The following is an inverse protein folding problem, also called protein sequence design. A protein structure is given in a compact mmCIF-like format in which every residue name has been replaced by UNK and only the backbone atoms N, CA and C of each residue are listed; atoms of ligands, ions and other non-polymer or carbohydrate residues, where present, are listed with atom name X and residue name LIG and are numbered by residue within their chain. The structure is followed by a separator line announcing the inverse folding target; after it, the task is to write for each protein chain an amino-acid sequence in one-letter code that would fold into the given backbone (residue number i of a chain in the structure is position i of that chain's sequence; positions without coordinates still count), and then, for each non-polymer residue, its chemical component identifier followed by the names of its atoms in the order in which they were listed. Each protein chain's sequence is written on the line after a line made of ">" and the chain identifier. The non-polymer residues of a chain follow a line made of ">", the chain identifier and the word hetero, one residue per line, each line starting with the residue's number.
data_IF_983708068793
#
_entry.id   IF_983708068793
#
_cell.length_a   1.000
_cell.length_b   1.000
_cell.length_c   1.000
_cell.angle_alpha   90.00
_cell.angle_beta   90.00
_cell.angle_gamma   90.00
#
_symmetry.space_group_name_H-M   'P 1'
#
loop_
_entity.id
_entity.type
_entity.pdbx_description
1 polymer ?
#
# COMPACT_ATOMS: atom_id res chain seq x y z
N UNK A 1 14.74 18.42 -9.57
CA UNK A 1 14.29 18.01 -7.78
C UNK A 1 15.16 18.95 -6.96
N UNK A 2 14.56 20.55 -6.79
CA UNK A 2 15.46 21.25 -5.88
C UNK A 2 14.86 21.15 -4.48
N UNK A 3 14.15 20.27 -3.44
CA UNK A 3 14.02 20.26 -2.18
C UNK A 3 14.77 19.26 -1.86
N UNK A 4 15.67 18.96 -2.48
CA UNK A 4 15.96 17.32 -1.53
C UNK A 4 15.28 16.49 -1.32
N UNK A 5 13.79 16.41 -2.03
CA UNK A 5 13.23 15.35 -1.62
C UNK A 5 13.36 14.09 -3.15
N UNK A 6 13.39 13.05 -2.24
CA UNK A 6 14.34 11.90 -3.58
C UNK A 6 13.51 10.67 -3.15
N UNK A 7 12.24 10.85 -2.24
CA UNK A 7 11.32 8.76 -2.10
C UNK A 7 9.93 9.86 -1.93
N UNK A 8 8.95 9.07 -2.85
CA UNK A 8 7.47 9.57 -2.93
C UNK A 8 7.08 8.16 -3.00
N UNK A 9 5.71 8.06 -1.72
CA UNK A 9 4.97 7.30 -0.96
C UNK A 9 3.61 7.67 -1.84
N UNK A 10 3.13 7.01 -2.65
CA UNK A 10 1.57 6.79 -3.81
C UNK A 10 0.98 6.03 -3.19
N UNK A 11 -0.17 6.36 -2.14
CA UNK A 11 -1.45 5.42 -1.93
C UNK A 11 -2.48 5.43 -2.95
N UNK A 12 -1.99 4.53 -3.83
CA UNK A 12 -3.56 4.00 -4.80
C UNK A 12 -4.70 3.37 -4.66
N UNK A 13 -4.54 2.19 -3.75
CA UNK A 13 -5.34 1.13 -2.96
C UNK A 13 -5.93 0.23 -3.60
N UNK A 14 -6.29 0.61 -5.23
CA UNK A 14 -6.97 -0.22 -5.67
C UNK A 14 -6.56 0.22 -7.31
N UNK A 15 -6.92 -0.64 -8.42
CA UNK A 15 -6.59 0.20 -10.09
C UNK A 15 -8.04 -0.12 -10.80
N UNK A 16 -9.50 0.09 -9.63
CA UNK A 16 -10.70 -0.31 -10.09
C UNK A 16 -11.71 0.97 -9.33
N UNK A 17 -12.58 1.55 -10.22
CA UNK A 17 -12.70 2.58 -10.07
C UNK A 17 -14.03 2.15 -8.53
N UNK A 18 -14.64 1.23 -8.75
CA UNK A 18 -15.52 0.45 -7.64
C UNK A 18 -15.14 0.75 -6.40
N UNK A 19 -13.65 -0.08 -6.49
CA UNK A 19 -12.82 0.13 -5.19
C UNK A 19 -12.86 1.39 -4.63
N UNK A 20 -11.73 2.20 -5.14
CA UNK A 20 -11.65 2.96 -5.04
C UNK A 20 -12.73 4.25 -4.17
N UNK A 21 -13.89 3.88 -4.90
CA UNK A 21 -15.17 4.52 -4.97
C UNK A 21 -16.10 3.95 -3.46
N UNK A 22 -15.76 2.82 -2.64
CA UNK A 22 -15.84 2.31 -1.80
C UNK A 22 -14.73 2.89 -0.39
N UNK A 23 -13.52 2.89 -0.87
CA UNK A 23 -12.88 3.36 -0.02
C UNK A 23 -12.80 5.08 0.39
N UNK A 24 -13.90 5.36 -0.17
CA UNK A 24 -14.10 7.55 0.05
C UNK A 24 -12.66 8.01 -0.51
N UNK A 25 -11.98 7.17 -1.29
CA UNK A 25 -11.27 8.25 -2.13
C UNK A 25 -11.52 9.37 -3.01
N UNK A 26 -10.54 10.49 -2.58
CA UNK A 26 -11.00 11.47 -3.57
C UNK A 26 -10.40 11.27 -5.05
N UNK A 27 -9.46 10.57 -5.62
CA UNK A 27 -8.61 10.68 -6.83
C UNK A 27 -9.63 8.61 -7.35
N UNK A 28 -9.60 8.79 -8.59
CA UNK A 28 -10.09 7.95 -9.17
C UNK A 28 -8.62 7.22 -10.15
N UNK A 29 -9.50 6.29 -10.97
CA UNK A 29 -8.13 5.72 -11.61
C UNK A 29 -7.40 6.57 -12.78
N UNK A 30 -8.19 6.88 -13.45
CA UNK A 30 -7.22 8.22 -14.37
C UNK A 30 -6.18 9.24 -13.34
N UNK A 31 -6.18 9.47 -11.76
CA UNK A 31 -5.67 10.35 -11.00
C UNK A 31 -4.51 9.39 -10.78
N UNK A 32 -4.46 8.27 -10.80
CA UNK A 32 -3.64 7.00 -10.39
C UNK A 32 -2.55 7.16 -11.68
N UNK A 33 -2.96 7.08 -12.83
CA UNK A 33 -1.85 6.68 -14.25
C UNK A 33 -1.24 8.14 -14.21
N UNK A 34 -2.05 8.99 -13.87
CA UNK A 34 -1.50 11.01 -14.02
C UNK A 34 -0.08 11.05 -12.94
N UNK A 35 -0.55 10.27 -11.84
CA UNK A 35 0.62 10.09 -10.82
C UNK A 35 1.81 9.15 -11.31
N UNK A 36 1.64 7.90 -11.80
CA UNK A 36 2.46 7.27 -12.19
C UNK A 36 3.07 7.83 -13.40
N UNK A 37 2.93 8.52 -14.28
CA UNK A 37 3.48 8.92 -15.43
C UNK A 37 4.20 10.45 -15.15
N UNK A 38 3.36 10.65 -14.07
CA UNK A 38 4.09 12.25 -13.28
C UNK A 38 5.86 11.77 -12.89
N UNK A 39 5.59 10.32 -12.04
CA UNK A 39 6.58 9.68 -11.28
C UNK A 39 7.63 9.73 -12.36
N UNK A 40 7.49 8.92 -13.50
CA UNK A 40 8.28 8.36 -14.23
C UNK A 40 9.15 9.73 -15.01
N UNK A 41 8.47 10.74 -16.06
CA UNK A 41 8.73 11.41 -16.28
C UNK A 41 9.50 12.48 -15.88
N UNK A 42 9.38 12.55 -14.20
CA UNK A 42 10.21 13.01 -13.07
C UNK A 42 11.38 12.72 -12.93
N UNK A 43 11.60 11.25 -13.40
CA UNK A 43 12.75 10.84 -13.17
C UNK A 43 12.89 10.22 -11.57
N UNK A 44 11.65 10.11 -10.95
CA UNK A 44 12.25 9.69 -9.38
C UNK A 44 12.87 8.34 -9.23
N UNK A 45 14.04 8.97 -8.62
CA UNK A 45 14.79 7.18 -8.07
C UNK A 45 14.62 6.54 -7.43
N UNK A 46 13.30 6.94 -6.62
CA UNK A 46 12.64 6.08 -5.72
C UNK A 46 11.61 6.30 -5.35
N UNK A 47 10.30 5.18 -5.38
CA UNK A 47 9.26 5.89 -4.57
C UNK A 47 8.33 4.33 -4.83
N UNK A 48 7.43 4.72 -3.84
CA UNK A 48 6.76 3.39 -2.83
C UNK A 48 4.84 3.56 -4.08
N UNK A 49 4.39 2.04 -4.27
CA UNK A 49 2.95 2.14 -4.32
C UNK A 49 2.16 1.35 -3.54
N UNK A 50 1.46 1.94 -2.54
CA UNK A 50 0.72 1.60 -1.89
C UNK A 50 -0.49 0.52 -2.06
N UNK A 51 -0.90 -0.59 -1.84
CA UNK A 51 -2.21 -1.79 -2.19
C UNK A 51 -2.74 -1.50 -0.63
N UNK A 52 -4.17 -1.77 -1.04
CA UNK A 52 -4.94 -2.43 0.39
C UNK A 52 -5.34 -3.71 -0.21
N UNK A 53 -5.20 -4.69 0.42
CA UNK A 53 -5.79 -6.16 0.44
C UNK A 53 -7.39 -6.03 1.36
N UNK A 54 -8.01 -6.85 1.05
CA UNK A 54 -9.13 -7.14 1.91
C UNK A 54 -10.23 -5.84 1.65
N UNK A 55 -10.30 -5.09 0.62
CA UNK A 55 -11.84 -4.40 0.27
C UNK A 55 -12.80 -5.32 -0.03
N UNK A 56 -13.77 -4.21 0.61
CA UNK A 56 -15.04 -4.39 0.12
C UNK A 56 -15.34 -4.57 -1.15
N UNK A 57 -15.85 -5.63 -2.18
CA UNK A 57 -16.16 -6.46 -3.40
C UNK A 57 -14.74 -6.91 -3.95
N UNK A 58 -14.11 -6.58 -3.31
CA UNK A 58 -12.24 -7.61 -3.67
C UNK A 58 -12.96 -9.16 -4.15
N UNK A 59 -12.14 -9.33 -5.01
CA UNK A 59 -11.98 -10.79 -6.07
C UNK A 59 -10.74 -11.26 -6.01
N UNK A 60 -10.37 -12.34 -5.99
CA UNK A 60 -9.06 -12.87 -6.21
C UNK A 60 -8.83 -12.06 -7.78
N UNK A 61 -9.43 -12.08 -8.67
CA UNK A 61 -9.65 -11.93 -9.94
C UNK A 61 -9.12 -10.42 -9.86
N UNK A 62 -9.98 -8.96 -9.38
CA UNK A 62 -9.48 -7.73 -9.18
C UNK A 62 -8.35 -7.63 -8.50
N UNK A 63 -7.99 -8.30 -7.13
CA UNK A 63 -6.49 -8.13 -6.56
C UNK A 63 -5.21 -8.76 -7.25
N UNK A 64 -5.35 -9.40 -8.49
CA UNK A 64 -4.39 -10.45 -9.13
C UNK A 64 -4.62 -8.98 -10.32
N UNK A 65 -5.11 -7.99 -10.30
CA UNK A 65 -5.47 -7.12 -11.40
C UNK A 65 -4.31 -6.00 -10.87
N UNK A 66 -4.53 -5.83 -9.47
CA UNK A 66 -3.74 -4.92 -8.15
C UNK A 66 -2.44 -5.19 -8.29
N UNK A 67 -1.90 -6.57 -8.42
CA UNK A 67 -0.59 -6.58 -8.60
C UNK A 67 -0.14 -6.24 -9.46
N UNK A 68 -0.60 -7.43 -10.80
CA UNK A 68 -0.21 -6.99 -11.75
C UNK A 68 0.44 -5.20 -12.23
N UNK A 69 -0.46 -4.84 -12.48
CA UNK A 69 -0.60 -2.99 -12.54
C UNK A 69 0.56 -2.71 -11.34
N UNK A 70 0.29 -2.80 -10.24
CA UNK A 70 1.44 -2.32 -9.42
C UNK A 70 3.12 -2.67 -10.04
N UNK A 71 3.38 -4.10 -10.39
CA UNK A 71 4.80 -4.69 -10.59
C UNK A 71 4.61 -3.84 -12.33
N UNK A 72 3.96 -3.55 -13.16
CA UNK A 72 4.03 -3.09 -14.58
C UNK A 72 4.69 -1.31 -14.25
N UNK A 73 4.14 -0.78 -13.02
CA UNK A 73 4.47 0.58 -12.82
C UNK A 73 5.72 0.94 -12.38
N UNK A 74 6.18 -0.70 -12.22
CA UNK A 74 8.06 -0.15 -11.56
C UNK A 74 7.81 0.30 -10.32
N UNK A 75 7.71 0.81 -9.73
CA UNK A 75 7.92 1.01 -7.98
C UNK A 75 9.00 0.45 -7.55
N UNK A 76 9.82 1.39 -6.95
CA UNK A 76 11.07 0.51 -5.95
C UNK A 76 10.54 -0.14 -4.77
N UNK A 77 9.34 0.47 -4.59
CA UNK A 77 8.67 -0.51 -3.42
C UNK A 77 7.04 -0.42 -3.30
N UNK A 78 6.70 -1.52 -2.41
CA UNK A 78 5.43 -1.67 -3.09
C UNK A 78 4.80 -2.12 -1.29
N UNK A 79 3.65 -1.75 -0.70
CA UNK A 79 3.21 -1.79 0.42
C UNK A 79 1.74 -2.42 0.33
N UNK A 80 1.61 -4.06 0.75
CA UNK A 80 0.45 -4.22 0.63
C UNK A 80 -0.07 -4.15 2.17
N UNK A 81 -0.90 -3.22 2.22
CA UNK A 81 -2.15 -3.40 3.72
C UNK A 81 -2.97 -4.20 4.13
N UNK A 82 -3.75 -4.79 4.72
CA UNK A 82 -4.53 -5.38 5.09
C UNK A 82 -5.51 -4.26 5.37
N UNK A 83 -6.96 -4.52 5.16
CA UNK A 83 -7.96 -3.38 5.75
C UNK A 83 -8.14 -4.23 7.17
N UNK A 84 -7.76 -3.34 7.82
CA UNK A 84 -8.52 -3.09 8.98
C UNK A 84 -9.72 -2.48 10.04
N UNK A 85 -10.51 -2.97 10.49
CA UNK A 85 -11.70 -2.39 10.72
C UNK A 85 -11.51 -1.89 12.48
N UNK A 86 -11.72 -0.62 12.25
CA UNK A 86 -11.08 0.00 13.24
C UNK A 86 -12.43 1.15 13.67
N UNK A 87 -12.87 0.50 15.42
CA UNK A 87 -14.55 0.91 15.74
C UNK A 87 -14.64 2.27 15.47
N UNK A 88 -13.86 3.38 15.66
CA UNK A 88 -13.94 4.35 15.28
C UNK A 88 -13.98 5.24 14.00
N UNK A 89 -13.65 4.51 13.11
CA UNK A 89 -13.84 4.87 11.44
C UNK A 89 -14.91 4.76 10.52
N UNK A 90 -15.00 5.09 9.83
CA UNK A 90 -16.35 5.11 8.83
C UNK A 90 -16.30 3.52 8.07
N UNK A 91 -15.19 2.96 7.94
CA UNK A 91 -15.14 1.20 7.46
C UNK A 91 -15.96 0.61 8.73
N UNK A 92 -15.13 0.88 10.05
CA UNK A 92 -15.52 -0.08 11.36
C UNK A 92 -17.44 -0.09 11.44
N UNK A 93 -18.13 1.15 11.57
CA UNK A 93 -19.33 1.19 11.34
C UNK A 93 -20.08 0.85 10.26
N UNK A 94 -19.38 0.61 9.08
CA UNK A 94 -20.10 0.27 7.88
C UNK A 94 -20.68 -1.54 7.35
N UNK A 95 -18.66 -1.95 7.92
CA UNK A 95 -18.56 -3.72 7.81
C UNK A 95 -18.11 -4.17 9.12
N UNK A 96 -18.19 -5.41 8.81
CA UNK A 96 -18.32 -6.53 9.86
C UNK A 96 -16.96 -7.37 9.08
N UNK A 97 -16.18 -7.94 9.93
CA UNK A 97 -15.01 -8.69 9.69
C UNK A 97 -15.86 -10.24 9.29
N UNK A 98 -15.21 -10.37 8.25
CA UNK A 98 -15.81 -11.85 7.69
C UNK A 98 -16.95 -12.08 6.79
N UNK A 99 -17.49 -10.27 6.78
CA UNK A 99 -19.17 -10.27 6.38
C UNK A 99 -19.05 -9.92 5.16
N UNK A 100 -20.02 -10.51 4.34
CA UNK A 100 -20.13 -9.32 2.89
C UNK A 100 -20.54 -8.12 3.38
N UNK A 101 -20.16 -7.04 2.24
CA UNK A 101 -18.87 -7.73 0.97
C UNK A 101 -17.21 -7.76 1.54
N UNK A 102 -17.04 -7.87 2.55
CA UNK A 102 -15.90 -7.68 2.36
C UNK A 102 -14.97 -9.28 2.49
N UNK A 103 -14.11 -9.69 2.09
CA UNK A 103 -13.42 -11.03 2.46
C UNK A 103 -13.65 -11.89 3.36
N UNK A 104 -13.32 -13.09 3.83
CA UNK A 104 -13.66 -13.92 4.90
C UNK A 104 -11.81 -13.67 4.96
N UNK A 105 -11.48 -13.97 6.53
CA UNK A 105 -10.14 -14.61 6.61
C UNK A 105 -9.77 -15.48 6.20
N UNK A 106 -10.51 -16.23 5.33
CA UNK A 106 -9.04 -17.09 4.35
C UNK A 106 -9.18 -16.72 3.31
N UNK A 107 -9.98 -15.79 2.36
CA UNK A 107 -9.98 -15.44 1.57
C UNK A 107 -8.49 -13.64 1.47
N UNK A 108 -8.64 -13.34 2.85
CA UNK A 108 -8.02 -12.16 2.74
C UNK A 108 -6.50 -13.11 3.47
N UNK A 109 -5.96 -14.35 4.08
CA UNK A 109 -4.84 -14.93 3.51
C UNK A 109 -4.15 -15.11 2.40
N UNK A 110 -5.06 -15.19 2.20
CA UNK A 110 -5.12 -16.24 0.29
C UNK A 110 -4.37 -15.14 -0.49
N UNK A 111 -4.83 -13.54 -0.45
CA UNK A 111 -4.83 -12.09 -0.91
C UNK A 111 -3.74 -12.21 -0.41
N UNK A 112 -3.05 -12.07 0.63
CA UNK A 112 -1.78 -11.67 1.82
C UNK A 112 -0.84 -12.81 0.94
N UNK A 113 -0.96 -13.74 0.82
CA UNK A 113 -0.27 -14.94 0.52
C UNK A 113 -0.22 -14.84 -0.73
N UNK A 114 -0.90 -14.79 -2.11
CA UNK A 114 -1.08 -14.08 -3.36
C UNK A 114 0.16 -13.30 -3.61
N UNK A 115 -0.14 -12.37 -2.84
CA UNK A 115 1.10 -10.75 -2.92
C UNK A 115 2.03 -11.02 -2.53
N UNK A 116 2.60 -11.83 -2.07
CA UNK A 116 4.34 -12.31 -1.40
C UNK A 116 4.68 -13.03 -2.96
N UNK A 117 3.84 -14.29 -2.92
CA UNK A 117 4.66 -15.03 -4.01
C UNK A 117 4.45 -13.75 -4.97
N UNK A 118 3.57 -13.26 -5.74
CA UNK A 118 3.68 -12.30 -7.11
C UNK A 118 4.64 -11.83 -6.83
N UNK A 119 4.94 -10.88 -5.43
CA UNK A 119 5.78 -9.55 -5.39
C UNK A 119 7.32 -10.34 -5.45
N UNK A 120 7.57 -11.46 -4.56
CA UNK A 120 8.73 -12.21 -4.91
C UNK A 120 9.21 -12.68 -6.10
N UNK A 121 8.07 -13.17 -6.80
CA UNK A 121 8.69 -13.71 -8.19
C UNK A 121 8.86 -12.63 -9.31
N UNK A 122 8.77 -11.16 -9.25
CA UNK A 122 8.89 -9.96 -9.40
C UNK A 122 10.06 -9.53 -9.29
N UNK A 123 10.68 -9.98 -8.50
CA UNK A 123 12.26 -9.79 -7.24
C UNK A 123 11.91 -8.73 -6.33
N UNK A 124 10.77 -7.99 -5.98
CA UNK A 124 10.64 -7.84 -4.31
C UNK A 124 11.17 -8.44 -3.32
N UNK A 125 11.93 -8.13 -2.54
CA UNK A 125 12.39 -8.53 -1.26
C UNK A 125 11.03 -8.33 -0.08
N UNK A 126 10.40 -9.13 0.86
CA UNK A 126 9.84 -9.38 1.29
C UNK A 126 10.15 -8.93 2.84
N UNK A 127 10.46 -7.51 3.63
CA UNK A 127 11.48 -7.35 4.30
C UNK A 127 10.81 -7.23 5.43
N UNK A 128 9.58 -6.86 5.81
CA UNK A 128 8.86 -6.89 7.28
C UNK A 128 7.20 -7.39 6.82
N UNK A 129 6.27 -7.27 7.42
CA UNK A 129 5.38 -7.16 7.57
C UNK A 129 4.02 -7.16 6.14
N UNK A 130 4.35 -5.91 5.70
CA UNK A 130 3.05 -5.20 4.81
C UNK A 130 4.23 -4.55 3.56
N UNK A 131 5.36 -4.78 3.37
CA UNK A 131 6.18 -4.32 2.79
C UNK A 131 7.31 -4.92 1.99
N UNK A 132 7.02 -4.65 0.61
CA UNK A 132 8.53 -5.40 -0.58
C UNK A 132 9.09 -4.03 -1.28
N UNK A 133 10.11 -4.65 -1.16
CA UNK A 133 11.16 -3.90 -2.27
C UNK A 133 12.02 -4.40 -2.75
N UNK A 134 12.58 -3.78 -4.14
CA UNK A 134 13.44 -4.27 -4.82
C UNK A 134 14.92 -4.13 -3.75
N UNK A 135 15.99 -4.97 -4.23
CA UNK A 135 17.06 -5.25 -3.21
C UNK A 135 17.86 -3.78 -3.54
N UNK A 136 18.09 -3.49 -1.84
CA UNK A 136 18.42 -2.13 -1.61
C UNK A 136 17.46 -1.16 -1.64
N UNK A 137 16.33 -1.38 -1.85
CA UNK A 137 15.22 -0.12 -1.53
C UNK A 137 14.65 -0.59 -0.86
N UNK A 138 14.68 -0.94 0.98
CA UNK A 138 13.77 -1.39 1.90
C UNK A 138 13.73 0.63 2.28
N UNK A 139 12.42 0.83 3.30
CA UNK A 139 12.32 1.91 3.34
C UNK A 139 13.10 1.83 5.11
N UNK A 140 14.20 2.86 5.17
CA UNK A 140 14.77 3.28 6.33
C UNK A 140 13.68 3.63 7.54
N UNK A 141 12.87 4.25 6.97
CA UNK A 141 11.36 4.94 7.64
C UNK A 141 11.02 3.65 8.63
N UNK A 142 10.21 2.68 7.68
CA UNK A 142 9.76 1.81 7.74
C UNK A 142 10.37 0.60 8.72
N UNK A 143 11.72 0.54 8.42
CA UNK A 143 12.29 -0.30 9.26
C UNK A 143 12.63 0.42 11.23
N UNK A 144 12.88 1.81 10.90
CA UNK A 144 13.24 2.53 12.33
C UNK A 144 12.24 1.70 13.14
N UNK A 145 10.72 1.84 13.11
CA UNK A 145 9.94 1.25 13.93
C UNK A 145 9.73 -0.37 13.76
N UNK A 146 10.05 -0.78 12.99
CA UNK A 146 10.39 -2.24 13.32
C UNK A 146 11.45 -2.80 14.26
N UNK A 147 12.70 -2.17 13.93
CA UNK A 147 13.83 -2.00 14.90
C UNK A 147 13.88 -1.58 16.48
N UNK A 148 12.48 -0.98 16.50
CA UNK A 148 12.43 0.03 17.63
C UNK A 148 13.39 1.33 18.01
N UNK A 149 14.06 1.75 16.49
CA UNK A 149 14.48 2.76 16.94
C UNK A 149 13.95 4.43 17.43
N UNK A 150 14.68 5.03 17.87
CA UNK A 150 14.55 6.21 18.58
C UNK A 150 14.07 7.41 17.41
N UNK A 151 12.71 8.03 17.85
CA UNK A 151 12.64 9.02 16.10
C UNK A 151 11.86 10.22 16.79
N UNK A 152 11.56 11.37 16.83
CA UNK A 152 11.20 12.55 16.94
C UNK A 152 10.06 12.76 15.97
N UNK A 153 9.02 12.80 16.40
CA UNK A 153 7.50 13.44 15.49
C UNK A 153 7.39 15.02 16.21
N UNK A 154 6.88 15.01 14.52
CA UNK A 154 6.70 17.35 14.91
C UNK A 154 5.47 17.09 14.29
N UNK A 155 4.57 18.16 14.97
CA UNK A 155 3.25 18.18 14.18
C UNK A 155 1.82 17.65 15.25
N UNK A 156 0.93 18.06 14.45
CA UNK A 156 -0.61 17.35 15.17
C UNK A 156 -0.41 15.84 14.52
N UNK A 157 -1.28 15.35 15.62
CA UNK A 157 -0.94 13.88 15.63
C UNK A 157 0.16 13.05 15.86
N UNK A 158 1.30 13.59 16.17
CA UNK A 158 2.82 13.01 15.77
C UNK A 158 3.36 12.35 17.26
N UNK A 159 3.76 11.28 17.08
CA UNK A 159 4.61 10.50 17.93
C UNK A 159 6.04 10.77 18.14
N UNK A 160 6.37 10.50 19.61
CA UNK A 160 7.70 10.45 19.31
C UNK A 160 8.30 8.85 20.08
N UNK A 161 9.28 8.36 19.97
CA UNK A 161 9.97 7.62 20.80
C UNK A 161 11.17 7.34 21.33
N UNK A 162 11.64 7.66 22.54
CA UNK A 162 13.36 8.32 22.78
C UNK A 162 13.16 7.30 23.95
N UNK A 163 14.18 6.86 24.23
CA UNK A 163 14.26 6.44 25.59
C UNK A 163 15.38 7.04 26.67
#
# INVERSE_FOLDING_TARGET
>A
MNLGVNRFSVGIQAFQAELLAVCGRSHGVEDVERAIEALHAAQVPDWSLDLMSGLPHSTPENWELNLRRAIDARPSHVSVYDLQLEPGTPFGRRFALGQSPLPTDAQAADMYCSASRTLQSAGYEHYEVSNFALPGRRSRHNLKYWLGEEFYGFGMGAASYVQ
#
